data_IF_651225678768
#
_entry.id   IF_651225678768
#
_cell.length_a   1.000
_cell.length_b   1.000
_cell.length_c   1.000
_cell.angle_alpha   90.00
_cell.angle_beta   90.00
_cell.angle_gamma   90.00
#
_symmetry.space_group_name_H-M   'P 1'
#
loop_
_entity.id
_entity.type
_entity.pdbx_description
1 polymer ?
#
# COMPACT_ATOMS: atom_id res chain seq x y z
N UNK A 1 -0.19 -3.28 -15.18
CA UNK A 1 1.37 -3.49 -14.59
C UNK A 1 1.44 -3.41 -13.20
N UNK A 2 0.28 -3.20 -12.61
CA UNK A 2 0.20 -3.35 -10.41
C UNK A 2 2.01 -2.61 -10.18
N UNK A 3 2.52 -1.86 -10.60
CA UNK A 3 3.79 -1.48 -10.29
C UNK A 3 4.47 -1.12 -9.30
N UNK A 4 3.31 -0.33 -8.31
CA UNK A 4 3.31 -0.27 -6.50
C UNK A 4 1.74 -0.62 -5.62
N UNK A 5 2.40 -1.48 -4.91
CA UNK A 5 1.35 -1.67 -3.75
C UNK A 5 1.14 -0.02 -3.31
N UNK A 6 0.18 0.09 -2.68
CA UNK A 6 -0.60 1.55 -2.54
C UNK A 6 -0.92 1.06 -0.73
N UNK A 7 -0.87 1.46 -0.01
CA UNK A 7 -1.14 1.36 1.12
C UNK A 7 -1.31 2.57 1.85
N UNK A 8 -2.97 2.81 2.48
CA UNK A 8 -2.48 4.43 3.58
C UNK A 8 -1.95 4.09 4.72
N UNK A 9 -2.16 4.83 5.55
CA UNK A 9 -1.51 5.22 6.60
C UNK A 9 -2.44 5.89 7.38
N UNK A 10 -3.07 5.13 8.56
CA UNK A 10 -4.03 5.81 9.49
C UNK A 10 -3.43 6.42 10.11
N UNK A 11 -3.63 7.93 10.57
CA UNK A 11 -2.85 8.54 11.51
C UNK A 11 -3.85 9.86 12.38
N UNK A 12 -3.58 10.07 13.68
CA UNK A 12 -3.93 10.61 14.70
C UNK A 12 -2.89 11.82 14.53
N UNK A 13 -3.31 13.32 15.28
CA UNK A 13 -1.68 14.27 15.89
C UNK A 13 -1.84 13.46 16.90
N UNK A 14 -0.14 13.36 17.85
CA UNK A 14 0.37 12.47 18.50
C UNK A 14 0.00 13.11 19.88
N UNK A 15 -0.36 14.44 19.86
CA UNK A 15 -0.12 15.00 21.21
C UNK A 15 -2.13 15.21 21.43
N UNK A 16 -3.09 15.33 20.67
CA UNK A 16 -4.07 14.33 21.13
C UNK A 16 -4.38 12.96 21.65
N UNK A 17 -3.65 12.63 20.72
CA UNK A 17 -3.96 10.62 21.17
C UNK A 17 -3.50 10.50 22.22
N UNK A 18 -2.17 10.96 22.57
CA UNK A 18 -1.24 10.62 23.79
C UNK A 18 -2.36 11.23 25.01
N UNK A 19 -3.22 12.72 24.77
CA UNK A 19 -3.78 12.87 25.93
C UNK A 19 -5.09 12.21 26.51
N UNK A 20 -5.96 11.47 25.49
CA UNK A 20 -6.67 10.57 25.54
C UNK A 20 -6.44 9.09 26.74
N UNK A 21 -7.38 9.23 27.66
CA UNK A 21 -7.05 7.77 28.70
C UNK A 21 -6.85 6.63 27.55
N UNK A 22 -6.17 6.05 28.40
CA UNK A 22 -5.63 4.47 28.06
C UNK A 22 -6.51 3.56 27.61
N UNK A 23 -8.06 3.70 28.26
CA UNK A 23 -9.20 2.63 27.15
C UNK A 23 -9.75 3.73 25.75
N UNK A 24 -9.75 4.63 25.83
CA UNK A 24 -9.50 5.41 24.28
C UNK A 24 -8.95 5.05 23.76
N UNK A 25 -7.65 5.04 23.72
CA UNK A 25 -6.53 5.12 22.97
C UNK A 25 -6.58 3.88 22.64
N UNK A 26 -6.84 2.57 22.71
CA UNK A 26 -6.83 1.43 22.33
C UNK A 26 -8.05 1.17 22.08
N UNK A 27 -9.22 1.43 22.35
CA UNK A 27 -10.01 1.81 21.64
C UNK A 27 -10.36 2.42 19.79
N UNK A 28 -9.89 3.15 20.10
CA UNK A 28 -9.33 3.96 18.38
C UNK A 28 -8.34 2.77 17.56
N UNK A 29 -7.44 2.61 18.71
CA UNK A 29 -6.74 1.54 18.12
C UNK A 29 -7.26 0.37 16.69
N UNK A 30 -7.93 -0.30 17.97
CA UNK A 30 -8.78 -1.35 18.00
C UNK A 30 -9.23 -1.43 16.52
N UNK A 31 -10.76 -0.70 17.11
CA UNK A 31 -11.65 0.00 15.61
C UNK A 31 -10.81 0.40 14.50
N UNK A 32 -9.65 1.18 14.37
CA UNK A 32 -9.01 1.35 13.49
C UNK A 32 -8.63 0.49 12.61
N UNK A 33 -8.10 -0.78 13.24
CA UNK A 33 -7.61 -1.73 12.68
C UNK A 33 -8.55 -2.81 12.18
N UNK A 34 -9.77 -3.17 13.08
CA UNK A 34 -10.83 -3.85 11.78
C UNK A 34 -11.47 -2.80 10.68
N UNK A 35 -11.52 -1.84 11.22
CA UNK A 35 -12.08 -0.80 9.56
C UNK A 35 -11.35 -0.79 8.39
N UNK A 36 -9.53 -0.75 8.61
CA UNK A 36 -8.73 -1.16 7.84
C UNK A 36 -8.89 -2.47 7.34
N UNK A 37 -8.96 -3.89 7.76
CA UNK A 37 -9.48 -5.13 7.46
C UNK A 37 -10.56 -5.14 6.45
N UNK A 38 -11.77 -4.41 7.51
CA UNK A 38 -12.92 -4.73 6.64
C UNK A 38 -12.48 -3.80 5.37
N UNK A 39 -12.00 -2.86 4.88
CA UNK A 39 -11.47 -1.71 3.42
C UNK A 39 -10.44 -2.72 2.95
N UNK A 40 -10.00 -3.14 3.05
CA UNK A 40 -9.03 -4.07 2.59
C UNK A 40 -9.94 -5.53 1.57
N UNK A 41 -10.75 -5.91 2.17
CA UNK A 41 -11.61 -6.79 2.14
C UNK A 41 -12.49 -6.52 1.06
N UNK A 42 -13.24 -5.18 1.77
CA UNK A 42 -13.86 -4.50 0.39
C UNK A 42 -13.60 -4.15 -0.95
N UNK A 43 -11.91 -3.87 -0.66
CA UNK A 43 -11.62 -3.09 -2.29
C UNK A 43 -11.40 -4.64 -3.19
N UNK A 44 -10.58 -5.55 -2.44
CA UNK A 44 -10.40 -7.18 -2.62
C UNK A 44 -11.88 -6.99 -4.20
N UNK A 45 -12.69 -7.32 -3.21
CA UNK A 45 -14.22 -8.16 -3.45
C UNK A 45 -14.71 -6.86 -5.16
N UNK A 46 -14.60 -5.61 -4.73
CA UNK A 46 -15.10 -4.89 -5.52
C UNK A 46 -14.16 -4.48 -7.08
N UNK A 47 -12.96 -4.66 -6.64
CA UNK A 47 -11.67 -4.29 -7.80
C UNK A 47 -12.34 -4.77 -9.38
N UNK A 48 -12.54 -6.38 -9.39
CA UNK A 48 -13.04 -7.02 -10.50
C UNK A 48 -14.49 -5.56 -11.54
N UNK A 49 -15.07 -5.72 -10.21
CA UNK A 49 -16.56 -4.51 -10.53
C UNK A 49 -15.97 -3.47 -10.72
N UNK A 50 -14.85 -2.82 -10.60
CA UNK A 50 -14.62 -1.43 -11.03
C UNK A 50 -13.69 -1.72 -12.46
N UNK A 51 -12.80 -2.82 -12.39
CA UNK A 51 -12.12 -2.58 -14.27
C UNK A 51 -13.11 -2.92 -15.23
N UNK A 52 -14.50 -4.19 -14.32
CA UNK A 52 -15.69 -3.84 -15.82
C UNK A 52 -16.14 -2.56 -16.06
N UNK A 53 -16.28 -1.61 -15.25
CA UNK A 53 -16.73 -0.25 -15.31
C UNK A 53 -16.18 0.27 -15.95
N UNK A 54 -14.79 0.29 -16.38
CA UNK A 54 -13.74 1.14 -16.76
C UNK A 54 -13.69 0.36 -18.47
N UNK A 55 -14.14 -0.73 -18.64
CA UNK A 55 -14.18 -1.71 -19.57
C UNK A 55 -15.26 -0.66 -20.67
N UNK A 56 -16.82 -1.07 -19.62
CA UNK A 56 -17.99 -0.58 -20.34
C UNK A 56 -18.03 0.93 -20.51
N UNK A 57 -17.15 1.83 -20.20
CA UNK A 57 -17.34 3.10 -20.42
C UNK A 57 -15.98 3.69 -21.42
N UNK A 58 -15.71 2.49 -22.16
CA UNK A 58 -15.08 2.23 -23.25
C UNK A 58 -13.81 2.44 -23.34
N UNK A 59 -12.47 2.26 -22.18
CA UNK A 59 -11.33 2.37 -21.93
C UNK A 59 -10.91 0.71 -22.46
N UNK A 60 -9.90 0.83 -23.30
CA UNK A 60 -9.23 -0.12 -23.92
C UNK A 60 -8.10 -0.43 -22.64
N UNK A 61 -8.21 -1.78 -22.20
CA UNK A 61 -7.26 -2.18 -21.56
C UNK A 61 -6.39 -3.45 -21.54
N UNK A 62 -5.34 -3.44 -21.49
CA UNK A 62 -4.19 -4.45 -21.36
C UNK A 62 -3.96 -4.99 -20.52
N UNK A 63 -4.75 -6.52 -19.78
CA UNK A 63 -4.78 -7.27 -18.53
C UNK A 63 -3.77 -7.98 -18.24
N UNK A 64 -2.64 -8.04 -19.12
CA UNK A 64 -1.49 -8.72 -19.87
C UNK A 64 -0.43 -8.34 -19.92
N UNK A 65 -0.09 -7.20 -19.30
CA UNK A 65 1.57 -6.54 -19.81
C UNK A 65 2.38 -6.69 -19.57
N UNK A 66 3.25 -6.77 -20.06
CA UNK A 66 4.87 -7.20 -20.25
C UNK A 66 5.36 -7.18 -18.16
N UNK A 67 5.35 -7.55 -17.45
CA UNK A 67 5.43 -7.46 -15.94
C UNK A 67 6.86 -7.79 -16.16
N UNK A 68 7.45 -9.17 -16.74
CA UNK A 68 8.99 -9.19 -16.59
C UNK A 68 9.90 -7.98 -16.78
N UNK A 69 9.47 -7.11 -18.39
CA UNK A 69 10.09 -6.06 -18.86
C UNK A 69 10.11 -5.10 -17.81
N UNK A 70 8.93 -4.45 -17.24
CA UNK A 70 8.36 -3.74 -16.49
C UNK A 70 9.46 -3.86 -14.78
N UNK A 71 9.55 -5.32 -14.27
CA UNK A 71 10.40 -5.17 -13.03
C UNK A 71 11.93 -5.04 -13.46
N UNK A 72 12.66 -5.74 -14.45
CA UNK A 72 13.86 -5.19 -14.76
C UNK A 72 14.36 -4.02 -14.80
N UNK A 73 13.21 -3.28 -15.28
CA UNK A 73 14.16 -2.09 -15.34
C UNK A 73 13.60 -1.38 -14.38
N UNK A 74 12.62 -1.51 -12.94
CA UNK A 74 12.18 -1.06 -12.11
C UNK A 74 13.27 -1.42 -11.14
N UNK A 75 14.27 -2.75 -11.00
CA UNK A 75 15.30 -2.69 -10.33
C UNK A 75 16.56 -2.01 -10.11
N UNK A 76 16.60 -0.78 -10.91
CA UNK A 76 17.65 0.30 -11.17
C UNK A 76 17.09 1.52 -10.08
N UNK A 77 15.93 1.81 -9.74
CA UNK A 77 15.60 2.30 -9.41
C UNK A 77 16.10 2.11 -7.90
N UNK A 78 16.57 1.27 -7.16
CA UNK A 78 17.19 0.96 -5.80
C UNK A 78 18.54 1.42 -6.37
N UNK A 79 19.48 1.98 -6.63
CA UNK A 79 20.65 2.64 -6.66
C UNK A 79 20.39 4.41 -6.89
N UNK A 80 19.08 4.68 -6.92
CA UNK A 80 18.57 6.14 -6.70
C UNK A 80 19.36 6.65 -5.32
N UNK A 81 19.77 8.13 -5.13
CA UNK A 81 20.01 8.61 -4.41
C UNK A 81 19.48 8.83 -2.89
N UNK A 82 18.40 8.09 -3.07
CA UNK A 82 16.78 8.35 -1.64
C UNK A 82 17.25 6.89 -1.56
N UNK A 83 17.32 5.61 -2.19
CA UNK A 83 17.60 4.43 -1.72
C UNK A 83 19.05 4.19 -1.05
N UNK A 84 19.92 4.76 -1.56
CA UNK A 84 21.59 4.97 -0.57
C UNK A 84 21.18 5.74 0.45
N UNK A 85 20.08 6.18 1.16
CA UNK A 85 20.56 7.16 2.47
C UNK A 85 20.27 5.65 3.21
N UNK A 86 21.10 5.57 4.41
CA UNK A 86 21.14 4.80 5.74
C UNK A 86 19.72 4.11 5.67
N UNK A 87 19.26 5.05 6.34
CA UNK A 87 17.47 4.72 7.15
C UNK A 87 16.07 4.04 6.18
N UNK A 88 16.33 4.48 4.63
CA UNK A 88 15.88 4.36 3.24
C UNK A 88 16.32 2.87 3.00
N UNK A 89 17.45 2.87 3.24
CA UNK A 89 18.35 1.52 2.12
C UNK A 89 18.00 -0.19 3.52
N UNK A 90 18.45 0.50 4.50
CA UNK A 90 17.60 -0.40 5.61
C UNK A 90 16.54 -0.82 5.70
N UNK A 91 14.89 0.38 5.44
CA UNK A 91 14.25 0.05 5.19
C UNK A 91 13.89 -0.72 3.91
N UNK A 92 14.14 -0.55 3.07
CA UNK A 92 14.29 -1.01 1.78
C UNK A 92 14.30 -2.85 1.65
N UNK A 93 15.58 -3.14 2.69
CA UNK A 93 16.09 -4.69 2.61
C UNK A 93 15.38 -5.47 3.70
N UNK A 94 14.68 -4.74 4.53
CA UNK A 94 13.68 -5.28 5.64
C UNK A 94 12.66 -5.84 4.51
N UNK A 95 12.05 -4.74 4.22
CA UNK A 95 10.74 -5.34 3.37
C UNK A 95 10.97 -6.20 2.30
N UNK A 96 12.29 -6.09 1.38
CA UNK A 96 12.54 -7.22 0.71
C UNK A 96 12.96 -8.68 1.28
N UNK A 97 13.56 -8.66 2.42
CA UNK A 97 13.81 -9.78 3.41
C UNK A 97 12.49 -10.44 3.74
N UNK A 98 11.45 -9.64 4.10
CA UNK A 98 9.62 -10.32 4.45
C UNK A 98 8.85 -10.70 3.32
N UNK A 99 9.51 -10.72 2.08
CA UNK A 99 8.70 -11.35 1.08
C UNK A 99 9.43 -12.35 0.32
N UNK A 100 10.43 -12.85 0.91
CA UNK A 100 11.27 -14.31 0.61
C UNK A 100 10.21 -15.24 1.34
#
# INVERSE_FOLDING_TARGET
TGHVYSAHIDVANLNWFNSLPKSEQKLLQQSMIEAAHYERQWNRTNEAGFLAKLKKAGMIVDEHPDIASFKAKALMLKDLPMFQEKRTKELLEKFLEATK
#
